data_IF_659106926555
#
_entry.id   IF_659106926555
#
_cell.length_a   1.000
_cell.length_b   1.000
_cell.length_c   1.000
_cell.angle_alpha   90.00
_cell.angle_beta   90.00
_cell.angle_gamma   90.00
#
_symmetry.space_group_name_H-M   'P 1'
#
loop_
_entity.id
_entity.type
_entity.pdbx_description
1 polymer ?
#
# COMPACT_ATOMS: atom_id res chain seq x y z
N UNK A 1 -45.29 11.54 13.52
CA UNK A 1 -44.84 11.22 14.65
C UNK A 1 -43.62 11.51 14.33
N UNK A 2 -43.08 12.43 15.07
CA UNK A 2 -42.04 13.16 14.34
C UNK A 2 -40.86 12.53 15.84
N UNK A 3 -39.45 12.13 15.14
CA UNK A 3 -38.62 11.52 15.63
C UNK A 3 -37.59 12.13 16.06
N UNK A 4 -37.78 12.59 17.52
CA UNK A 4 -36.79 13.57 18.11
C UNK A 4 -35.52 12.59 18.75
N UNK A 5 -34.19 12.77 17.31
CA UNK A 5 -33.20 12.57 17.53
C UNK A 5 -32.71 13.12 18.58
N UNK A 6 -32.68 12.54 19.53
CA UNK A 6 -31.85 13.03 21.02
C UNK A 6 -30.34 12.58 20.57
N UNK A 7 -29.74 13.38 20.24
CA UNK A 7 -28.24 13.47 20.20
C UNK A 7 -27.84 13.55 21.29
N UNK A 8 -27.13 13.25 21.44
CA UNK A 8 -26.24 12.95 22.76
C UNK A 8 -24.54 13.69 22.82
N UNK A 9 -24.23 14.52 23.76
CA UNK A 9 -22.76 15.34 24.06
C UNK A 9 -21.86 13.82 23.32
N UNK A 10 -22.10 12.51 23.62
CA UNK A 10 -21.34 11.45 23.13
C UNK A 10 -21.62 11.71 21.82
N UNK A 11 -22.24 11.40 21.02
CA UNK A 11 -22.29 11.23 19.62
C UNK A 11 -21.48 12.39 19.25
N UNK A 12 -22.01 13.47 19.33
CA UNK A 12 -21.33 14.59 18.84
C UNK A 12 -19.31 14.43 18.72
N UNK A 13 -19.04 14.31 20.01
CA UNK A 13 -17.49 13.79 20.62
C UNK A 13 -17.26 12.60 20.00
N UNK A 14 -17.93 11.48 19.45
CA UNK A 14 -17.82 10.38 18.24
C UNK A 14 -17.62 11.18 17.23
N UNK A 15 -18.48 12.13 16.71
CA UNK A 15 -18.48 12.62 15.46
C UNK A 15 -17.35 13.21 14.85
N UNK A 16 -16.92 14.62 16.02
CA UNK A 16 -15.52 14.86 16.07
C UNK A 16 -14.53 14.22 15.61
N UNK A 17 -14.30 13.49 16.86
CA UNK A 17 -12.88 12.18 16.64
C UNK A 17 -12.84 11.72 15.25
N UNK A 18 -13.52 11.13 14.31
CA UNK A 18 -13.83 10.31 13.05
C UNK A 18 -13.59 11.81 12.26
N UNK A 19 -14.55 12.65 12.61
CA UNK A 19 -13.68 13.78 11.04
C UNK A 19 -12.25 14.22 11.38
N UNK A 20 -12.31 14.75 12.49
CA UNK A 20 -10.81 14.65 12.74
C UNK A 20 -9.67 13.71 12.40
N UNK A 21 -10.28 12.54 12.70
CA UNK A 21 -9.05 11.63 12.11
C UNK A 21 -9.15 11.73 10.52
N UNK A 22 -10.33 11.67 9.32
CA UNK A 22 -10.56 11.76 8.90
C UNK A 22 -9.79 12.75 7.80
N UNK A 23 -9.78 14.13 8.15
CA UNK A 23 -8.85 15.10 8.07
C UNK A 23 -7.62 14.99 7.96
N UNK A 24 -7.06 14.45 9.13
CA UNK A 24 -5.41 13.79 9.12
C UNK A 24 -4.92 12.83 8.06
N UNK A 25 -5.96 11.84 7.77
CA UNK A 25 -5.69 11.05 6.47
C UNK A 25 -6.16 11.53 5.46
N UNK A 26 -6.66 12.21 4.96
CA UNK A 26 -6.59 13.10 3.93
C UNK A 26 -5.54 14.11 3.67
N UNK A 27 -4.90 14.47 4.57
CA UNK A 27 -3.62 15.24 4.42
C UNK A 27 -2.39 14.49 4.24
N UNK A 28 -2.36 13.14 5.11
CA UNK A 28 -1.46 12.54 4.70
C UNK A 28 -1.08 11.66 3.69
N UNK A 29 -2.78 11.96 2.95
CA UNK A 29 -2.86 11.04 1.49
C UNK A 29 -2.20 11.84 0.07
N UNK A 30 -2.09 13.18 0.55
CA UNK A 30 -1.25 14.45 -0.22
C UNK A 30 0.32 14.10 -0.48
N UNK A 31 0.54 13.45 0.65
CA UNK A 31 2.25 13.04 0.59
C UNK A 31 2.81 12.26 -0.55
N UNK A 32 3.67 12.15 -1.08
CA UNK A 32 4.31 11.83 -2.58
C UNK A 32 5.12 10.54 -2.23
N UNK A 33 5.33 10.55 -1.02
CA UNK A 33 6.67 9.54 -0.38
C UNK A 33 5.91 8.27 -0.42
N UNK A 34 5.94 6.88 -1.10
CA UNK A 34 5.18 5.46 -0.76
C UNK A 34 4.80 4.84 0.52
N UNK A 35 6.30 5.29 1.53
CA UNK A 35 6.01 4.48 2.38
C UNK A 35 4.94 5.58 3.51
N UNK A 36 4.74 6.29 3.16
CA UNK A 36 4.38 7.41 3.97
C UNK A 36 2.59 6.92 3.83
N UNK A 37 2.52 6.55 2.57
CA UNK A 37 0.99 6.63 1.71
C UNK A 37 0.97 4.86 2.35
N UNK A 38 1.41 3.78 2.11
CA UNK A 38 1.85 2.77 2.82
C UNK A 38 1.30 2.34 4.09
N UNK A 39 1.54 3.35 5.05
CA UNK A 39 1.49 3.63 6.79
C UNK A 39 -0.27 4.40 6.48
N UNK A 40 -0.49 5.10 5.64
CA UNK A 40 -1.81 6.20 5.96
C UNK A 40 -2.91 4.90 5.06
N UNK A 41 -2.42 4.07 4.19
CA UNK A 41 -3.79 3.15 3.59
C UNK A 41 -3.90 2.32 4.83
N UNK A 42 -3.13 1.74 5.78
CA UNK A 42 -2.93 0.71 6.42
C UNK A 42 -4.15 1.30 7.48
N UNK A 43 -3.68 2.97 7.97
CA UNK A 43 -4.27 3.77 9.16
C UNK A 43 -5.69 3.65 8.68
N UNK A 44 -6.05 4.16 7.43
CA UNK A 44 -7.57 4.06 6.89
C UNK A 44 -8.37 2.86 7.12
N UNK A 45 -7.56 1.74 6.44
CA UNK A 45 -8.17 0.62 6.69
C UNK A 45 -8.50 0.37 8.18
N UNK A 46 -7.49 0.20 9.05
CA UNK A 46 -7.98 -0.03 10.66
C UNK A 46 -9.00 0.84 10.98
N UNK A 47 -9.03 2.10 10.99
CA UNK A 47 -9.39 2.97 11.39
C UNK A 47 -10.99 3.12 10.48
N UNK A 48 -11.31 2.49 9.50
CA UNK A 48 -12.48 1.83 9.23
C UNK A 48 -13.33 0.83 9.62
N UNK A 49 -12.46 -0.01 10.03
CA UNK A 49 -12.88 -1.56 10.66
C UNK A 49 -13.25 -0.80 12.14
N UNK A 50 -12.72 -0.03 12.53
CA UNK A 50 -13.61 0.62 14.08
C UNK A 50 -14.71 0.87 13.92
N UNK A 51 -15.30 1.73 13.17
CA UNK A 51 -16.04 2.29 13.00
C UNK A 51 -17.16 2.26 12.04
N UNK A 52 -17.26 0.70 11.15
CA UNK A 52 -17.98 0.11 10.52
C UNK A 52 -19.19 -0.22 11.56
N UNK A 53 -19.36 -0.58 12.90
CA UNK A 53 -20.53 -0.95 13.56
C UNK A 53 -21.28 0.07 13.78
N UNK A 54 -20.38 1.84 13.99
CA UNK A 54 -20.93 2.70 14.68
C UNK A 54 -21.91 3.70 13.36
N UNK A 55 -21.98 2.96 12.31
CA UNK A 55 -22.29 3.38 11.58
C UNK A 55 -23.76 2.72 10.64
N UNK A 56 -24.68 3.30 11.59
CA UNK A 56 -26.30 2.80 11.30
C UNK A 56 -26.56 2.87 9.83
N UNK A 57 -26.52 4.36 8.95
CA UNK A 57 -26.88 4.63 7.95
C UNK A 57 -26.15 3.70 6.74
N UNK A 58 -27.41 3.86 5.66
CA UNK A 58 -27.12 2.38 4.92
C UNK A 58 -26.03 3.33 3.81
N UNK A 59 -26.43 4.79 3.74
CA UNK A 59 -25.66 5.14 2.70
C UNK A 59 -24.01 5.56 2.95
N UNK A 60 -23.74 6.11 4.37
CA UNK A 60 -22.42 6.34 5.03
C UNK A 60 -22.03 4.91 4.92
N UNK A 61 -22.40 3.61 5.77
CA UNK A 61 -22.05 2.13 5.57
C UNK A 61 -21.18 2.24 3.85
N UNK A 62 -22.06 2.11 2.83
CA UNK A 62 -21.31 1.88 1.60
C UNK A 62 -20.01 3.13 1.14
N UNK A 63 -20.28 4.24 1.45
CA UNK A 63 -19.33 4.96 1.19
C UNK A 63 -17.91 4.61 2.22
N UNK A 64 -18.16 4.08 3.36
CA UNK A 64 -16.68 3.61 4.25
C UNK A 64 -16.70 2.04 3.56
N UNK A 65 -17.16 1.28 3.37
CA UNK A 65 -16.98 0.53 2.11
C UNK A 65 -16.64 0.59 0.67
N UNK A 66 -16.48 1.63 0.25
CA UNK A 66 -15.76 1.99 -0.92
C UNK A 66 -14.17 2.46 -0.92
N UNK A 67 -14.40 3.29 0.27
CA UNK A 67 -13.09 3.99 1.29
C UNK A 67 -12.14 2.38 1.60
N UNK A 68 -12.94 1.84 2.02
CA UNK A 68 -11.90 0.23 2.29
C UNK A 68 -12.02 -0.26 1.06
N UNK A 69 -12.34 -0.96 -0.04
CA UNK A 69 -12.16 -1.14 -0.98
C UNK A 69 -10.84 -0.34 -1.84
N UNK A 70 -10.85 0.61 -1.96
CA UNK A 70 -10.29 1.50 -2.58
C UNK A 70 -8.70 1.09 -1.87
N UNK A 71 -8.69 1.65 -0.82
CA UNK A 71 -7.28 1.36 0.15
C UNK A 71 -6.64 0.25 -0.04
N UNK A 72 -7.52 -0.88 0.24
CA UNK A 72 -6.67 -2.40 -0.36
C UNK A 72 -6.23 -2.57 -1.72
N UNK A 73 -6.94 -1.80 -2.68
CA UNK A 73 -6.61 -1.93 -4.13
C UNK A 73 -5.13 -1.09 -3.85
N UNK A 74 -5.19 -0.17 -3.43
CA UNK A 74 -4.12 0.78 -3.41
C UNK A 74 -2.73 -0.19 -2.73
N UNK A 75 -2.95 -0.45 -1.62
CA UNK A 75 -2.33 -1.58 -0.91
C UNK A 75 -1.57 -2.22 -2.03
N UNK A 76 -2.22 -3.28 -2.42
CA UNK A 76 -2.16 -3.97 -3.44
C UNK A 76 -1.01 -3.63 -4.49
N UNK A 77 -1.67 -2.66 -5.10
CA UNK A 77 -1.08 -1.72 -6.58
C UNK A 77 0.67 -1.68 -5.82
N UNK A 78 1.10 -0.80 -4.53
CA UNK A 78 2.01 -0.54 -3.52
C UNK A 78 3.05 -2.09 -3.43
N UNK A 79 1.87 -3.14 -3.07
CA UNK A 79 2.53 -4.05 -2.59
C UNK A 79 3.09 -5.07 -4.03
N UNK A 80 2.88 -4.66 -4.67
CA UNK A 80 2.96 -5.52 -6.43
C UNK A 80 4.41 -5.14 -6.77
N UNK A 81 4.23 -3.84 -6.63
CA UNK A 81 5.51 -2.96 -7.50
C UNK A 81 7.22 -3.44 -6.85
N UNK A 82 7.33 -3.88 -5.16
CA UNK A 82 8.18 -3.98 -4.92
C UNK A 82 8.56 -5.40 -5.30
N UNK A 83 7.54 -6.51 -5.43
CA UNK A 83 8.14 -7.61 -6.21
C UNK A 83 8.09 -7.52 -7.52
N UNK A 84 7.78 -7.02 -8.42
CA UNK A 84 8.63 -6.99 -10.13
C UNK A 84 9.78 -6.52 -9.64
N UNK A 85 10.04 -5.33 -8.75
CA UNK A 85 11.50 -4.59 -8.63
C UNK A 85 11.94 -5.96 -7.92
N UNK A 86 12.05 -6.52 -7.44
CA UNK A 86 12.34 -7.78 -6.67
C UNK A 86 13.14 -8.56 -7.75
N UNK A 87 11.75 -9.36 -8.40
CA UNK A 87 11.75 -10.26 -9.91
C UNK A 87 13.12 -9.31 -10.89
N UNK A 88 13.01 -8.30 -11.05
CA UNK A 88 13.74 -7.39 -11.89
C UNK A 88 15.07 -7.95 -11.66
N UNK A 89 15.94 -7.32 -10.11
CA UNK A 89 16.70 -7.00 -9.65
C UNK A 89 17.18 -9.05 -9.68
N UNK A 90 16.83 -10.04 -9.49
CA UNK A 90 17.39 -11.24 -9.41
C UNK A 90 17.51 -11.78 -10.88
N UNK A 91 16.63 -11.55 -11.48
CA UNK A 91 17.00 -11.93 -13.40
C UNK A 91 18.13 -11.50 -13.79
N UNK A 92 18.43 -9.79 -13.45
CA UNK A 92 19.31 -8.45 -14.15
C UNK A 92 20.82 -9.78 -13.42
N UNK A 93 20.87 -10.11 -11.97
CA UNK A 93 21.99 -10.95 -11.50
C UNK A 93 22.27 -11.84 -12.44
N UNK A 94 21.33 -12.97 -12.33
CA UNK A 94 21.41 -14.44 -13.01
C UNK A 94 21.88 -13.90 -13.89
N UNK A 95 21.78 -12.80 -15.09
CA UNK A 95 22.40 -13.00 -16.27
C UNK A 95 23.91 -12.54 -16.44
N UNK A 96 24.16 -11.17 -15.44
CA UNK A 96 25.25 -10.40 -15.28
C UNK A 96 26.25 -11.72 -15.05
N UNK A 97 26.35 -12.85 -13.85
CA UNK A 97 26.80 -13.88 -13.39
C UNK A 97 27.06 -14.86 -14.72
N UNK A 98 26.12 -15.42 -15.32
CA UNK A 98 26.38 -16.72 -16.61
C UNK A 98 26.88 -15.22 -17.34
N UNK A 99 27.55 -14.29 -17.85
CA UNK A 99 27.65 -13.48 -19.13
C UNK A 99 29.15 -13.76 -18.53
N UNK A 100 29.72 -13.24 -17.40
CA UNK A 100 30.86 -13.18 -16.67
C UNK A 100 31.44 -14.63 -16.74
N UNK A 101 30.77 -15.79 -16.45
CA UNK A 101 31.02 -17.08 -16.72
C UNK A 101 31.79 -17.38 -18.07
N UNK A 102 30.53 -17.17 -18.86
CA UNK A 102 30.72 -17.14 -20.23
C UNK A 102 31.95 -16.46 -20.93
N UNK A 103 31.95 -15.19 -20.40
CA UNK A 103 33.53 -14.62 -21.22
C UNK A 103 34.94 -15.06 -19.92
N UNK A 104 34.78 -15.35 -19.18
CA UNK A 104 35.91 -16.28 -18.50
C UNK A 104 36.35 -17.57 -19.03
N UNK A 105 35.21 -18.50 -19.30
CA UNK A 105 35.56 -19.73 -19.98
C UNK A 105 36.26 -19.56 -21.45
N UNK A 106 35.57 -18.42 -22.20
CA UNK A 106 36.61 -18.00 -23.08
C UNK A 106 37.59 -17.65 -23.06
N UNK A 107 38.18 -16.67 -22.30
CA UNK A 107 39.57 -16.03 -22.04
C UNK A 107 40.27 -17.22 -21.56
N UNK A 108 39.83 -18.17 -20.63
CA UNK A 108 40.50 -19.45 -20.66
C UNK A 108 41.18 -20.46 -21.66
N UNK A 109 40.14 -20.60 -22.09
CA UNK A 109 40.19 -21.33 -23.72
C UNK A 109 41.41 -20.69 -24.63
N UNK A 110 41.27 -18.91 -24.77
CA UNK A 110 42.05 -18.72 -25.29
C UNK A 110 43.97 -18.70 -25.26
N UNK A 111 43.87 -18.62 -23.43
CA UNK A 111 45.04 -18.86 -22.80
C UNK A 111 45.72 -20.00 -23.26
N UNK A 112 44.52 -21.04 -23.33
CA UNK A 112 45.20 -21.97 -23.75
C UNK A 112 45.95 -22.38 -25.06
N UNK A 113 45.38 -21.78 -26.26
CA UNK A 113 45.67 -21.88 -27.27
C UNK A 113 47.04 -21.20 -27.29
N UNK A 114 46.94 -20.20 -26.94
CA UNK A 114 48.00 -19.17 -26.58
C UNK A 114 49.99 -20.01 -25.89
N UNK A 115 49.80 -20.58 -25.12
CA UNK A 115 50.77 -21.76 -24.67
C UNK A 115 50.96 -23.17 -25.19
N UNK A 116 50.38 -23.38 -26.35
CA UNK A 116 50.59 -24.36 -27.55
C UNK A 116 51.44 -23.52 -28.60
#
# INVERSE_FOLDING_TARGET
>A
MTVNNNITFNDILQYEIIRSKYQVIMDKLKDKNVNILKETLKEIIGFIKEIKSLALDRRLKNLIKYQQKLAKKLLLIINIRYIIFFIYKIMLQKLIVKLYESIRIFVTEIEKIIKY
#
